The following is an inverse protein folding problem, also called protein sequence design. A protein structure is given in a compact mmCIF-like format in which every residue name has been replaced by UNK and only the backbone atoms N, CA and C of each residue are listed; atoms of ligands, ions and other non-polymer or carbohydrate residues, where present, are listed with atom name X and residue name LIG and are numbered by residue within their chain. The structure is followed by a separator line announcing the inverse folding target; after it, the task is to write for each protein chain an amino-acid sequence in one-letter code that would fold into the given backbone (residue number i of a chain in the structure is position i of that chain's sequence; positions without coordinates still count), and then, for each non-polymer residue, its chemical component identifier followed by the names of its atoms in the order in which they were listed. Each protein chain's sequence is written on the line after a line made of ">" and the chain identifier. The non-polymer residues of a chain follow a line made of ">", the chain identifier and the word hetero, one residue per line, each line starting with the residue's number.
data_IF_867776291339
#
_entry.id   IF_867776291339
#
_cell.length_a   1.000
_cell.length_b   1.000
_cell.length_c   1.000
_cell.angle_alpha   90.00
_cell.angle_beta   90.00
_cell.angle_gamma   90.00
#
_symmetry.space_group_name_H-M   'P 1'
#
loop_
_entity.id
_entity.type
_entity.pdbx_description
1 polymer ?
#
# COMPACT_ATOMS: atom_id res chain seq x y z
N UNK A 1 4.02 0.83 7.24
CA UNK A 1 4.01 2.10 7.14
C UNK A 1 2.04 2.08 7.37
N UNK A 2 1.77 3.32 8.35
CA UNK A 2 0.27 3.51 8.34
C UNK A 2 -0.21 4.03 7.10
N UNK A 3 -1.31 3.48 6.49
CA UNK A 3 -2.34 4.31 5.63
C UNK A 3 -3.20 5.17 6.36
N UNK A 4 -3.39 6.46 6.49
CA UNK A 4 -4.73 7.36 6.59
C UNK A 4 -6.11 6.43 5.93
N UNK A 5 -6.71 7.33 6.90
CA UNK A 5 -8.39 7.07 6.24
C UNK A 5 -8.11 7.54 4.91
N UNK A 6 -9.35 7.14 4.06
CA UNK A 6 -9.26 8.05 2.90
C UNK A 6 -10.46 7.25 2.41
N UNK A 7 -11.24 8.27 1.04
CA UNK A 7 -11.98 8.27 0.25
C UNK A 7 -11.09 6.80 -0.77
N UNK A 8 -11.58 5.44 -0.97
CA UNK A 8 -11.37 4.80 -2.61
C UNK A 8 -12.25 4.94 -3.34
N UNK A 9 -12.27 4.45 -4.41
CA UNK A 9 -13.20 3.58 -5.48
C UNK A 9 -12.92 2.54 -5.64
N UNK A 10 -14.37 2.24 -5.61
CA UNK A 10 -14.46 0.33 -6.10
C UNK A 10 -14.11 0.40 -7.64
N UNK A 11 -13.58 -0.51 -8.02
CA UNK A 11 -12.82 -0.93 -8.84
C UNK A 11 -13.81 -1.37 -9.63
N UNK A 12 -14.78 -1.96 -9.44
CA UNK A 12 -16.14 -2.30 -10.24
C UNK A 12 -16.94 -2.16 -10.88
N UNK A 13 -17.70 -0.44 -9.96
CA UNK A 13 -18.50 0.11 -9.94
C UNK A 13 -17.92 1.50 -10.31
N UNK A 14 -16.80 1.97 -9.64
CA UNK A 14 -16.94 3.48 -9.74
C UNK A 14 -16.70 4.53 -8.26
N UNK A 15 -18.00 3.95 -7.45
CA UNK A 15 -18.33 4.63 -6.69
C UNK A 15 -17.77 4.49 -5.33
N UNK A 16 -17.25 5.80 -4.74
CA UNK A 16 -16.67 6.34 -3.33
C UNK A 16 -17.10 5.62 -2.37
N UNK A 17 -15.77 4.90 -1.61
CA UNK A 17 -15.99 4.00 0.04
C UNK A 17 -15.03 4.92 0.70
N UNK A 18 -15.55 4.63 2.06
CA UNK A 18 -14.23 5.01 3.27
C UNK A 18 -13.78 3.91 3.70
N UNK A 19 -12.53 4.10 2.91
CA UNK A 19 -11.35 3.27 3.85
C UNK A 19 -10.64 3.57 5.12
N UNK A 20 -10.45 2.50 6.07
CA UNK A 20 -10.62 3.17 7.73
C UNK A 20 -8.54 2.71 7.65
N UNK A 21 -8.14 3.44 8.27
CA UNK A 21 -6.97 3.61 8.76
C UNK A 21 -6.00 2.31 9.05
N UNK A 22 -5.30 1.79 8.57
CA UNK A 22 -4.52 0.77 8.58
C UNK A 22 -2.98 0.23 8.94
N UNK A 23 -2.59 -0.24 9.26
CA UNK A 23 -1.19 -0.65 9.20
C UNK A 23 -1.14 -1.86 8.05
N UNK A 24 0.42 -1.27 7.30
CA UNK A 24 0.59 -2.07 6.18
C UNK A 24 2.00 -2.78 6.51
N UNK A 25 2.26 -3.82 5.64
CA UNK A 25 3.93 -4.27 5.77
C UNK A 25 4.28 -3.64 4.91
N UNK A 26 5.68 -2.93 4.85
CA UNK A 26 6.27 -2.60 3.80
C UNK A 26 7.72 -3.61 4.10
N UNK A 27 8.39 -3.78 2.82
CA UNK A 27 9.53 -4.54 2.90
C UNK A 27 10.36 -3.53 2.03
N UNK A 28 12.05 -3.49 3.11
CA UNK A 28 12.91 -2.73 2.29
C UNK A 28 13.75 -3.56 2.00
N UNK A 29 14.33 -3.84 0.55
CA UNK A 29 15.26 -4.95 0.77
C UNK A 29 17.01 -4.38 1.06
N UNK A 30 17.39 -5.43 1.44
CA UNK A 30 18.76 -5.33 1.97
C UNK A 30 19.51 -4.87 0.93
N UNK A 31 20.90 -4.20 0.94
CA UNK A 31 22.10 -3.89 -0.07
C UNK A 31 22.34 -5.29 -0.74
N UNK A 32 22.33 -6.36 -0.31
CA UNK A 32 22.92 -7.72 -0.95
C UNK A 32 21.82 -7.97 -1.75
N UNK A 33 20.76 -7.88 -1.07
CA UNK A 33 19.57 -8.28 -2.45
C UNK A 33 19.19 -7.01 -3.51
N UNK A 34 19.62 -6.07 -3.09
CA UNK A 34 19.53 -4.87 -4.57
C UNK A 34 20.62 -5.15 -6.05
N UNK A 35 21.92 -6.18 -4.64
CA UNK A 35 22.87 -5.66 -5.99
C UNK A 35 22.68 -7.10 -6.83
N UNK A 36 22.46 -7.60 -6.14
CA UNK A 36 21.67 -9.15 -6.90
C UNK A 36 20.86 -9.57 -8.30
N UNK A 37 19.95 -7.98 -7.77
CA UNK A 37 18.98 -7.80 -8.73
C UNK A 37 18.76 -6.75 -9.88
N UNK A 38 20.26 -6.12 -9.41
CA UNK A 38 20.26 -5.02 -10.49
C UNK A 38 20.73 -5.40 -11.72
#
# INVERSE_FOLDING_TARGET
>A
KARAARMARNPKTGEQVKVAAKKVPKFRPAKGLKDTVA
#
